data_IF_192320748378
#
_entry.id   IF_192320748378
#
_cell.length_a   1.000
_cell.length_b   1.000
_cell.length_c   1.000
_cell.angle_alpha   90.00
_cell.angle_beta   90.00
_cell.angle_gamma   90.00
#
_symmetry.space_group_name_H-M   'P 1'
#
loop_
_entity.id
_entity.type
_entity.pdbx_description
1 polymer ?
#
# COMPACT_ATOMS: atom_id res chain seq x y z
N UNK A 1 18.50 11.64 -19.64
CA UNK A 1 17.94 11.31 -17.91
C UNK A 1 16.79 10.25 -18.68
N UNK A 2 17.85 8.95 -18.72
CA UNK A 2 17.06 7.96 -19.19
C UNK A 2 17.47 6.79 -18.65
N UNK A 3 18.43 6.29 -17.93
CA UNK A 3 19.33 5.80 -17.33
C UNK A 3 18.02 5.10 -15.65
N UNK A 4 18.26 6.20 -14.96
CA UNK A 4 17.18 6.26 -13.63
C UNK A 4 15.77 5.44 -13.70
N UNK A 5 14.84 5.97 -15.18
CA UNK A 5 13.69 5.95 -14.98
C UNK A 5 13.54 3.85 -15.67
N UNK A 6 14.17 3.85 -16.19
CA UNK A 6 14.35 2.31 -16.73
C UNK A 6 14.67 1.38 -15.66
N UNK A 7 15.67 2.17 -14.86
CA UNK A 7 15.80 0.66 -13.72
C UNK A 7 15.15 1.00 -12.40
N UNK A 8 14.23 2.08 -12.23
CA UNK A 8 13.37 2.03 -11.54
C UNK A 8 11.61 1.10 -12.40
N UNK A 9 11.66 1.02 -13.30
CA UNK A 9 10.55 0.31 -13.86
C UNK A 9 10.91 -0.79 -13.96
N UNK A 10 12.62 -1.52 -13.82
CA UNK A 10 13.21 -3.01 -13.70
C UNK A 10 12.49 -3.27 -12.60
N UNK A 11 12.74 -2.64 -11.31
CA UNK A 11 12.82 -2.72 -10.18
C UNK A 11 11.35 -3.08 -9.81
N UNK A 12 10.80 -2.52 -9.95
CA UNK A 12 9.03 -2.52 -9.75
C UNK A 12 8.47 -3.59 -10.37
N UNK A 13 8.76 -3.61 -12.02
CA UNK A 13 8.48 -4.98 -12.42
C UNK A 13 8.48 -6.80 -12.22
N UNK A 14 9.96 -6.19 -11.60
CA UNK A 14 10.42 -7.25 -10.73
C UNK A 14 9.79 -7.85 -9.32
N UNK A 15 9.56 -6.56 -8.78
CA UNK A 15 8.79 -7.43 -7.38
C UNK A 15 7.63 -7.16 -7.50
N UNK A 16 6.84 -6.95 -8.58
CA UNK A 16 5.04 -6.61 -8.81
C UNK A 16 4.83 -8.27 -9.78
N UNK A 17 5.95 -8.90 -10.27
CA UNK A 17 5.34 -9.79 -11.82
C UNK A 17 4.83 -9.15 -12.68
N UNK A 18 4.81 -7.73 -12.90
CA UNK A 18 4.43 -7.25 -13.87
C UNK A 18 5.49 -7.03 -15.13
N UNK A 19 4.94 -6.57 -16.17
CA UNK A 19 5.78 -6.70 -17.40
C UNK A 19 6.33 -5.14 -17.03
N UNK A 20 7.54 -4.58 -17.42
CA UNK A 20 8.03 -3.52 -17.85
C UNK A 20 7.16 -2.75 -18.64
N UNK A 21 6.64 -3.14 -19.69
CA UNK A 21 5.60 -2.02 -20.50
C UNK A 21 4.61 -1.71 -19.43
N UNK A 22 3.52 -2.74 -18.90
CA UNK A 22 2.79 -2.06 -18.07
C UNK A 22 3.05 -1.75 -17.01
N UNK A 23 4.14 -1.28 -16.23
CA UNK A 23 4.85 -0.58 -15.12
C UNK A 23 5.08 0.49 -16.02
N UNK A 24 5.84 0.58 -16.80
CA UNK A 24 6.29 2.01 -17.55
C UNK A 24 4.66 2.91 -18.42
N UNK A 25 3.46 2.27 -18.65
CA UNK A 25 2.65 3.05 -18.77
C UNK A 25 1.83 3.59 -17.67
N UNK A 26 1.75 2.83 -16.49
CA UNK A 26 1.66 3.39 -15.17
C UNK A 26 2.04 3.97 -14.18
N UNK A 27 3.21 4.24 -14.78
CA UNK A 27 4.18 5.33 -14.17
C UNK A 27 4.01 6.51 -14.76
N UNK A 28 3.48 6.82 -16.22
CA UNK A 28 3.84 7.66 -17.17
C UNK A 28 3.09 8.97 -16.37
N UNK A 29 2.22 8.54 -15.68
CA UNK A 29 1.21 9.65 -14.83
C UNK A 29 1.52 9.13 -13.48
N UNK A 30 0.66 9.95 -12.33
CA UNK A 30 0.02 9.91 -11.26
C UNK A 30 -0.51 8.57 -11.03
N UNK A 31 -0.42 7.63 -10.50
CA UNK A 31 -1.52 6.47 -10.52
C UNK A 31 -1.96 5.94 -9.32
N UNK A 32 -2.70 6.39 -8.83
CA UNK A 32 -3.60 6.12 -7.06
C UNK A 32 -3.89 5.07 -7.02
N UNK A 33 -3.57 3.86 -5.83
CA UNK A 33 -4.10 3.14 -5.42
C UNK A 33 -5.04 2.77 -4.60
N UNK A 34 -5.99 2.17 -4.02
CA UNK A 34 -6.48 1.82 -2.90
C UNK A 34 -5.45 0.54 -2.40
N UNK A 35 -5.31 0.39 -1.11
CA UNK A 35 -4.90 -0.49 -0.37
C UNK A 35 -4.94 -1.91 -1.03
N UNK A 36 -6.13 -2.25 -1.25
CA UNK A 36 -6.98 -3.34 -1.80
C UNK A 36 -6.43 -3.47 -3.15
N UNK A 37 -6.12 -2.37 -4.05
CA UNK A 37 -5.72 -2.57 -5.57
C UNK A 37 -4.29 -2.55 -5.56
N UNK A 38 -3.19 -1.88 -4.85
CA UNK A 38 -2.02 -1.91 -4.18
C UNK A 38 -1.64 -3.44 -4.36
N UNK A 39 -2.71 -4.23 -3.42
CA UNK A 39 -2.26 -5.36 -3.40
C UNK A 39 -2.85 -6.53 -4.30
N UNK A 40 -3.80 -5.90 -5.00
CA UNK A 40 -3.78 -7.03 -6.58
C UNK A 40 -3.02 -6.71 -7.74
N UNK A 41 -2.37 -5.29 -7.21
CA UNK A 41 -1.21 -5.10 -8.61
C UNK A 41 0.45 -5.82 -8.07
N UNK A 42 0.50 -6.19 -7.01
CA UNK A 42 1.43 -6.88 -6.30
C UNK A 42 2.66 -5.57 -5.20
N UNK A 43 2.31 -4.45 -5.43
CA UNK A 43 3.17 -3.65 -4.52
C UNK A 43 2.64 -4.28 -2.94
N UNK A 44 2.16 -4.78 -2.29
CA UNK A 44 2.04 -4.42 -0.77
C UNK A 44 1.79 -6.65 -1.05
N UNK A 45 2.05 -6.90 0.20
CA UNK A 45 1.48 -8.23 0.20
C UNK A 45 0.17 -8.81 0.72
N UNK A 46 -0.21 -7.92 2.06
CA UNK A 46 -1.34 -8.01 2.60
C UNK A 46 -1.65 -6.52 3.41
N UNK A 47 -2.92 -6.49 3.62
CA UNK A 47 -3.90 -5.09 3.76
C UNK A 47 -4.11 -5.51 5.23
N UNK A 48 -3.70 -4.82 5.76
CA UNK A 48 -4.17 -4.71 7.95
C UNK A 48 -5.04 -3.84 8.08
N UNK A 49 -6.56 -4.30 8.65
CA UNK A 49 -7.30 -2.94 9.04
C UNK A 49 -6.71 -2.55 11.01
N UNK A 50 -6.09 -3.61 11.56
CA UNK A 50 -6.24 -3.24 12.73
C UNK A 50 -4.63 -4.01 13.21
N UNK A 51 -3.84 -3.72 14.09
CA UNK A 51 -2.61 -4.06 14.96
C UNK A 51 -3.15 -5.83 15.62
N UNK A 52 -3.88 -5.86 15.68
CA UNK A 52 -4.79 -7.44 16.24
C UNK A 52 -4.02 -8.45 15.19
N UNK A 53 -4.60 -7.86 13.85
CA UNK A 53 -4.24 -9.14 12.25
C UNK A 53 -2.67 -9.29 12.09
N UNK A 54 -1.97 -8.13 12.53
CA UNK A 54 -0.63 -8.64 12.43
C UNK A 54 -0.25 -9.58 12.95
N UNK A 55 -0.22 -9.99 14.24
CA UNK A 55 -0.36 -10.94 15.19
C UNK A 55 -0.47 -12.20 14.86
N UNK A 56 -1.49 -12.55 13.89
CA UNK A 56 -2.11 -13.63 13.63
C UNK A 56 -0.63 -14.24 12.24
N UNK A 57 -0.57 -13.26 11.37
CA UNK A 57 0.31 -13.58 10.42
C UNK A 57 1.80 -13.60 10.76
N UNK A 58 2.78 -13.36 11.73
CA UNK A 58 4.12 -13.93 11.89
C UNK A 58 4.20 -14.96 12.42
N UNK A 59 3.30 -16.09 13.10
CA UNK A 59 3.32 -17.55 13.68
C UNK A 59 4.49 -17.46 15.17
N UNK A 60 5.07 -16.00 15.27
CA UNK A 60 5.06 -15.69 16.64
C UNK A 60 3.71 -15.53 17.77
N UNK A 61 3.79 -16.15 18.44
CA UNK A 61 3.19 -16.02 19.55
C UNK A 61 3.32 -14.67 20.46
N UNK A 62 1.60 -13.86 20.08
CA UNK A 62 1.92 -12.14 20.47
C UNK A 62 2.51 -12.47 22.34
N UNK A 63 3.41 -11.28 22.31
CA UNK A 63 3.70 -11.06 23.89
C UNK A 63 2.23 -10.38 24.45
N UNK A 64 1.78 -10.89 25.25
CA UNK A 64 0.73 -10.54 26.14
C UNK A 64 0.84 -8.83 26.23
N UNK A 65 -0.21 -7.96 26.32
CA UNK A 65 0.34 -6.77 26.58
C UNK A 65 -0.35 -5.91 25.61
N UNK A 66 -1.75 -5.56 26.23
CA UNK A 66 -2.87 -4.55 26.18
C UNK A 66 -2.33 -3.06 25.87
N UNK A 67 -2.57 -2.37 24.81
CA UNK A 67 -2.25 -1.23 24.29
C UNK A 67 -3.35 -0.21 23.84
N UNK A 68 -4.60 -0.33 24.30
CA UNK A 68 -5.66 1.05 23.05
C UNK A 68 -4.91 1.86 22.73
N UNK A 69 -4.91 2.13 21.74
CA UNK A 69 -4.84 3.13 20.93
C UNK A 69 -5.63 3.60 19.96
N UNK A 70 -6.74 4.55 20.53
CA UNK A 70 -7.81 5.38 20.19
C UNK A 70 -7.43 6.16 18.42
N UNK A 71 -8.54 5.79 17.70
CA UNK A 71 -8.03 6.06 16.08
C UNK A 71 -9.02 7.51 16.37
N UNK A 72 -8.54 8.97 16.82
CA UNK A 72 -8.60 9.72 16.20
C UNK A 72 -9.54 10.19 14.96
N UNK A 73 -10.58 9.63 14.52
CA UNK A 73 -11.08 10.10 12.87
C UNK A 73 -11.65 11.56 12.42
N UNK A 74 -10.71 12.17 12.70
CA UNK A 74 -10.37 13.67 12.24
C UNK A 74 -10.82 13.74 10.93
N UNK A 75 -11.98 13.38 10.30
CA UNK A 75 -12.99 14.19 9.24
C UNK A 75 -12.97 15.46 8.93
N UNK A 76 -12.32 16.15 8.12
CA UNK A 76 -12.53 17.40 7.47
C UNK A 76 -13.64 17.60 7.15
N UNK A 77 -14.64 18.91 7.85
CA UNK A 77 -15.69 19.25 7.29
C UNK A 77 -16.26 19.96 5.81
N UNK A 78 -16.72 18.83 5.41
CA UNK A 78 -17.60 19.38 4.47
C UNK A 78 -18.59 20.09 4.70
N UNK A 79 -18.63 21.58 5.11
CA UNK A 79 -19.70 22.12 5.10
C UNK A 79 -20.41 22.42 3.32
N UNK A 80 -21.36 21.95 3.15
CA UNK A 80 -22.45 22.28 2.07
C UNK A 80 -23.84 23.20 2.36
N UNK A 81 -23.64 24.40 1.48
CA UNK A 81 -25.19 24.75 2.02
C UNK A 81 -25.97 25.35 2.55
N UNK A 82 -26.55 26.58 3.06
CA UNK A 82 -27.03 26.97 3.86
C UNK A 82 -27.14 28.43 4.17
#
# INVERSE_FOLDING_TARGET
MFKLKKRLIKIIAQHTGKSEEQVRGDSDRDYYMSAQEAKVYGLVDEVIKSRKEVKLLDGANPPSGDRSVEVAETALPRKVGG
#
